data_IF_087385100825
#
_entry.id   IF_087385100825
#
_cell.length_a   1.000
_cell.length_b   1.000
_cell.length_c   1.000
_cell.angle_alpha   90.00
_cell.angle_beta   90.00
_cell.angle_gamma   90.00
#
_symmetry.space_group_name_H-M   'P 1'
#
loop_
_entity.id
_entity.type
_entity.pdbx_description
1 polymer ?
#
# COMPACT_ATOMS: atom_id res chain seq x y z
N UNK A 1 -43.35 55.40 22.71
CA UNK A 1 -42.23 56.36 22.32
C UNK A 1 -41.50 54.97 22.34
N UNK A 2 -41.10 54.35 23.52
CA UNK A 2 -39.87 52.90 23.86
C UNK A 2 -40.38 52.04 22.57
N UNK A 3 -41.40 51.16 22.58
CA UNK A 3 -41.42 50.42 21.31
C UNK A 3 -40.62 50.87 19.62
N UNK A 4 -41.13 52.17 19.30
CA UNK A 4 -40.55 52.50 18.03
C UNK A 4 -39.42 52.80 17.75
N UNK A 5 -38.43 53.12 19.05
CA UNK A 5 -36.63 53.50 19.31
C UNK A 5 -36.23 52.05 19.10
N UNK A 6 -36.72 50.89 19.92
CA UNK A 6 -36.46 49.53 20.01
C UNK A 6 -36.36 49.12 18.35
N UNK A 7 -37.23 49.30 17.39
CA UNK A 7 -37.13 48.85 16.25
C UNK A 7 -36.73 49.32 15.33
N UNK A 8 -36.26 51.08 15.30
CA UNK A 8 -35.58 51.22 14.75
C UNK A 8 -33.99 51.00 15.33
N UNK A 9 -33.36 51.09 16.13
CA UNK A 9 -31.76 50.55 16.61
C UNK A 9 -32.42 49.13 16.19
N UNK A 10 -32.97 48.32 16.14
CA UNK A 10 -32.56 46.97 15.72
C UNK A 10 -32.80 46.32 14.10
N UNK A 11 -33.23 47.56 13.31
CA UNK A 11 -33.17 47.42 12.31
C UNK A 11 -31.46 47.72 11.60
N UNK A 12 -31.21 49.17 12.11
CA UNK A 12 -29.62 49.92 12.24
C UNK A 12 -28.54 48.51 12.66
N UNK A 13 -28.99 47.67 13.46
CA UNK A 13 -28.20 46.73 13.73
C UNK A 13 -28.37 45.62 13.07
N UNK A 14 -29.18 45.50 12.64
CA UNK A 14 -28.97 44.28 11.16
C UNK A 14 -28.28 44.70 10.16
N UNK A 15 -28.68 46.16 9.63
CA UNK A 15 -27.91 46.76 8.58
C UNK A 15 -26.09 46.62 9.16
N UNK A 16 -25.90 46.87 9.90
CA UNK A 16 -24.42 46.54 10.45
C UNK A 16 -23.73 45.55 10.55
N UNK A 17 -24.59 44.53 10.59
CA UNK A 17 -24.31 43.33 10.56
C UNK A 17 -24.08 42.31 8.89
N UNK A 18 -24.81 43.42 8.60
CA UNK A 18 -24.52 43.02 6.99
C UNK A 18 -23.34 43.69 6.45
N UNK A 19 -23.20 44.52 6.81
CA UNK A 19 -22.15 45.17 6.02
C UNK A 19 -20.91 44.90 7.00
N UNK A 20 -20.85 44.54 7.90
CA UNK A 20 -19.90 43.93 8.80
C UNK A 20 -19.32 42.21 8.09
N UNK A 21 -20.59 42.27 7.67
CA UNK A 21 -20.36 40.75 6.92
C UNK A 21 -19.57 40.60 5.81
N UNK A 22 -20.35 41.49 5.04
CA UNK A 22 -19.58 41.62 3.58
C UNK A 22 -18.01 42.35 3.58
N UNK A 23 -17.82 43.18 4.74
CA UNK A 23 -16.74 43.89 5.15
C UNK A 23 -15.37 42.38 5.22
N UNK A 24 -15.96 41.72 6.04
CA UNK A 24 -15.50 40.11 6.75
C UNK A 24 -14.93 39.70 5.48
N UNK A 25 -16.28 39.05 4.93
CA UNK A 25 -15.91 38.17 3.42
C UNK A 25 -14.94 38.79 2.84
N UNK A 26 -14.74 40.10 2.53
CA UNK A 26 -13.86 40.53 1.60
C UNK A 26 -12.47 40.89 2.14
N UNK A 27 -12.16 40.98 3.66
CA UNK A 27 -10.96 40.83 4.05
C UNK A 27 -10.12 39.80 4.67
N UNK A 28 -11.22 38.20 4.57
CA UNK A 28 -10.61 37.36 4.84
C UNK A 28 -10.50 36.75 3.29
N UNK A 29 -11.29 37.11 2.38
CA UNK A 29 -10.77 36.13 1.12
C UNK A 29 -9.30 36.43 0.50
N UNK A 30 -8.25 37.08 0.13
CA UNK A 30 -6.92 37.30 0.57
C UNK A 30 -6.47 36.71 1.37
N UNK A 31 -6.80 36.44 2.87
CA UNK A 31 -6.03 35.72 3.65
C UNK A 31 -6.07 34.43 3.71
N UNK A 32 -7.35 33.88 3.04
CA UNK A 32 -7.88 32.22 2.73
C UNK A 32 -7.57 31.80 1.42
N UNK A 33 -7.27 32.72 0.49
CA UNK A 33 -7.39 32.09 -0.84
C UNK A 33 -6.29 33.27 -1.80
N UNK A 34 -5.98 33.91 -0.92
CA UNK A 34 -4.37 34.47 -1.60
C UNK A 34 -3.37 34.30 -1.68
N UNK A 35 -3.51 32.62 -1.88
CA UNK A 35 -2.21 32.28 -1.83
C UNK A 35 -1.53 32.07 -3.55
N UNK A 36 -2.58 32.71 -4.54
CA UNK A 36 -2.49 32.34 -5.51
C UNK A 36 -1.39 33.69 -6.23
N UNK A 37 -0.17 33.83 -5.45
CA UNK A 37 0.57 34.70 -5.82
C UNK A 37 2.34 34.07 -6.45
N UNK A 38 1.99 32.93 -6.37
CA UNK A 38 3.33 31.73 -6.43
C UNK A 38 4.57 32.39 -7.73
N UNK A 39 4.42 33.10 -8.30
CA UNK A 39 5.22 33.86 -9.32
C UNK A 39 6.00 34.60 -8.07
N UNK A 40 5.34 35.53 -7.20
CA UNK A 40 6.30 36.73 -6.36
C UNK A 40 6.77 36.10 -5.82
N UNK A 41 6.25 35.12 -4.88
CA UNK A 41 7.30 33.88 -3.92
C UNK A 41 8.73 33.79 -4.43
N UNK A 42 8.48 32.78 -5.76
CA UNK A 42 9.20 32.22 -7.05
C UNK A 42 10.73 33.00 -6.57
N UNK A 43 10.18 34.83 -7.40
CA UNK A 43 10.86 35.82 -7.61
C UNK A 43 11.82 36.30 -6.21
N UNK A 44 10.77 36.73 -5.00
CA UNK A 44 11.97 36.78 -3.90
C UNK A 44 12.88 35.38 -3.47
N UNK A 45 12.14 34.16 -3.83
CA UNK A 45 13.01 33.18 -2.85
C UNK A 45 14.62 32.82 -4.26
N UNK A 46 14.36 33.54 -5.61
CA UNK A 46 15.73 33.56 -6.53
C UNK A 46 16.79 34.69 -5.95
N UNK A 47 15.79 35.86 -5.44
CA UNK A 47 16.70 36.82 -4.71
C UNK A 47 17.11 36.78 -3.58
N UNK A 48 16.40 35.75 -2.71
CA UNK A 48 17.50 35.16 -1.41
C UNK A 48 18.49 34.23 -1.89
N UNK A 49 18.13 33.58 -2.93
CA UNK A 49 19.07 32.42 -3.69
C UNK A 49 21.00 32.44 -4.08
N UNK A 50 21.00 33.78 -3.99
CA UNK A 50 22.28 35.03 -4.00
C UNK A 50 23.04 35.02 -2.72
N UNK A 51 22.47 34.84 -1.65
CA UNK A 51 23.00 35.44 -0.41
C UNK A 51 22.81 33.85 0.83
N UNK A 52 23.43 33.38 0.43
CA UNK A 52 23.53 31.76 1.31
C UNK A 52 24.33 30.73 1.28
N UNK A 53 24.72 30.35 2.64
CA UNK A 53 25.71 28.96 2.68
C UNK A 53 24.92 27.68 1.89
N UNK A 54 25.65 26.48 1.92
CA UNK A 54 25.34 25.68 1.49
C UNK A 54 23.39 24.79 2.26
N UNK A 55 23.35 25.31 3.22
CA UNK A 55 22.21 24.74 3.90
C UNK A 55 20.92 26.10 3.43
N UNK A 56 21.00 27.16 3.28
CA UNK A 56 20.47 27.97 2.35
C UNK A 56 19.74 27.34 0.98
N UNK A 57 21.17 27.25 0.11
CA UNK A 57 20.50 26.46 -1.00
C UNK A 57 19.97 25.41 -1.36
N UNK A 58 20.17 24.67 -0.02
CA UNK A 58 19.65 23.16 0.06
C UNK A 58 18.00 23.94 0.31
N UNK A 59 17.72 24.78 1.30
CA UNK A 59 16.43 24.72 1.67
C UNK A 59 15.64 25.43 0.43
N UNK A 60 15.99 26.06 -0.26
CA UNK A 60 15.39 27.08 -1.67
C UNK A 60 15.05 25.91 -2.86
N UNK A 61 16.23 24.88 -2.97
CA UNK A 61 16.58 23.73 -3.59
C UNK A 61 15.25 22.69 -3.09
N UNK A 62 14.68 22.69 -1.38
CA UNK A 62 13.60 21.65 -0.93
C UNK A 62 12.20 22.62 -1.09
N UNK A 63 12.34 23.88 -1.66
CA UNK A 63 10.87 24.48 -1.71
C UNK A 63 10.46 25.03 -2.88
N UNK A 64 11.15 24.66 -3.83
CA UNK A 64 11.45 24.96 -5.55
C UNK A 64 10.77 23.14 -6.18
N UNK A 65 11.69 22.21 -5.04
CA UNK A 65 10.71 20.55 -5.54
C UNK A 65 9.72 20.62 -4.99
N UNK A 66 8.74 21.47 -4.28
CA UNK A 66 7.77 21.24 -3.94
C UNK A 66 5.93 20.87 -4.86
N UNK A 67 6.84 21.84 -5.80
CA UNK A 67 5.85 21.90 -7.05
C UNK A 67 5.65 20.85 -7.68
N UNK A 68 6.82 20.23 -8.04
CA UNK A 68 6.14 18.58 -8.58
C UNK A 68 5.49 17.46 -7.63
N UNK A 69 4.56 17.40 -7.92
CA UNK A 69 3.60 16.46 -7.76
C UNK A 69 3.78 14.87 -8.75
N UNK A 70 3.77 13.90 -7.51
CA UNK A 70 3.67 12.34 -8.56
C UNK A 70 2.15 11.48 -8.40
N UNK A 71 1.73 11.29 -8.64
CA UNK A 71 0.62 9.96 -8.76
C UNK A 71 1.44 8.82 -7.83
N UNK A 72 1.00 8.61 -7.23
CA UNK A 72 1.54 7.59 -6.21
C UNK A 72 0.45 6.54 -5.88
N UNK A 73 0.80 5.19 -6.42
CA UNK A 73 -0.76 4.04 -6.13
C UNK A 73 -0.27 3.28 -4.81
N UNK A 74 -1.15 4.30 -3.89
CA UNK A 74 -0.81 3.33 -2.50
C UNK A 74 -1.35 1.75 -2.01
N UNK A 75 -1.82 1.07 -3.62
CA UNK A 75 -2.48 -0.28 -3.66
C UNK A 75 -4.18 -0.13 -3.21
N UNK A 76 -4.46 0.77 -2.62
CA UNK A 76 -5.79 0.96 -2.58
C UNK A 76 -6.40 2.36 -2.70
N UNK A 77 -5.41 3.16 -2.67
CA UNK A 77 -6.04 4.61 -3.51
C UNK A 77 -4.45 5.06 -4.26
N UNK A 78 -5.31 5.98 -5.67
CA UNK A 78 -3.83 6.50 -5.98
C UNK A 78 -4.77 8.09 -5.53
N UNK A 79 -3.03 8.53 -4.99
CA UNK A 79 -3.16 10.16 -4.66
C UNK A 79 -1.74 10.89 -5.28
N UNK A 80 -2.14 12.01 -5.46
CA UNK A 80 -0.91 13.04 -5.62
C UNK A 80 -0.42 13.89 -4.20
N UNK A 81 1.02 13.27 -4.48
CA UNK A 81 1.75 13.70 -3.23
C UNK A 81 2.99 14.60 -4.20
N UNK A 82 3.46 15.73 -3.31
CA UNK A 82 4.71 16.53 -3.32
C UNK A 82 5.99 15.14 -3.83
N UNK A 83 6.45 15.49 -4.82
CA UNK A 83 7.60 14.13 -4.61
C UNK A 83 9.12 15.06 -4.76
N UNK A 84 9.51 14.87 -3.62
CA UNK A 84 11.19 15.32 -3.08
C UNK A 84 11.94 13.64 -3.47
N UNK A 85 12.99 14.09 -4.74
CA UNK A 85 13.83 13.22 -5.05
C UNK A 85 14.85 12.55 -3.74
N UNK A 86 14.54 11.56 -3.33
CA UNK A 86 15.27 10.39 -2.37
C UNK A 86 14.74 11.01 -0.88
N UNK A 87 13.43 11.32 -0.89
CA UNK A 87 13.12 11.36 0.33
C UNK A 87 12.26 10.23 0.87
N UNK A 88 11.55 9.45 1.88
CA UNK A 88 11.50 8.40 2.08
C UNK A 88 10.40 7.87 2.02
N UNK A 89 9.47 8.35 1.48
CA UNK A 89 8.04 8.01 0.71
C UNK A 89 8.27 8.12 -0.97
N UNK A 90 9.60 8.41 -1.47
CA UNK A 90 10.08 8.74 -2.65
C UNK A 90 11.18 7.74 -3.31
N UNK A 91 11.55 6.75 -2.32
CA UNK A 91 13.14 5.77 -2.69
C UNK A 91 12.59 4.96 -3.93
N UNK A 92 11.75 4.95 -4.73
CA UNK A 92 11.50 4.75 -6.13
C UNK A 92 11.00 3.18 -6.14
N UNK A 93 10.11 3.36 -5.30
CA UNK A 93 9.39 1.86 -5.04
C UNK A 93 8.28 1.98 -5.62
N UNK A 94 8.06 1.85 -7.32
CA UNK A 94 6.72 1.37 -7.57
C UNK A 94 5.96 0.12 -7.72
N UNK A 95 5.04 0.03 -6.61
CA UNK A 95 4.31 -1.16 -6.99
C UNK A 95 4.08 -1.64 -8.60
N UNK A 96 4.01 -1.89 -9.13
CA UNK A 96 3.25 -2.57 -10.20
C UNK A 96 2.13 -3.12 -10.50
N UNK A 97 0.72 -2.78 -11.05
CA UNK A 97 0.08 -3.45 -10.89
C UNK A 97 -0.42 -4.80 -11.33
N UNK A 98 -0.88 -5.67 -10.75
CA UNK A 98 -1.31 -6.94 -11.08
C UNK A 98 -1.97 -7.32 -11.55
N UNK A 99 -1.85 -7.31 -13.49
CA UNK A 99 -3.17 -7.23 -14.00
C UNK A 99 -3.34 -8.90 -13.94
N UNK A 100 -3.37 -9.81 -13.27
CA UNK A 100 -2.93 -11.48 -13.20
C UNK A 100 -3.71 -11.67 -12.24
N UNK A 101 -3.98 -10.88 -11.24
CA UNK A 101 -4.55 -11.48 -10.05
C UNK A 101 -6.33 -11.15 -10.43
N UNK A 102 -7.06 -12.26 -10.11
CA UNK A 102 -8.47 -12.24 -10.13
C UNK A 102 -8.93 -11.69 -8.46
N UNK A 103 -8.15 -11.59 -7.60
CA UNK A 103 -8.59 -10.96 -6.03
C UNK A 103 -8.62 -9.77 -6.58
N UNK A 104 -7.71 -8.60 -6.54
CA UNK A 104 -7.32 -7.28 -6.89
C UNK A 104 -8.48 -7.06 -7.79
N UNK A 105 -9.13 -7.33 -8.71
CA UNK A 105 -10.47 -7.19 -8.99
C UNK A 105 -11.29 -6.48 -8.51
N UNK A 106 -11.40 -7.00 -7.25
CA UNK A 106 -12.28 -6.40 -6.42
C UNK A 106 -11.76 -5.59 -5.00
N UNK A 107 -10.50 -6.34 -4.68
CA UNK A 107 -9.73 -6.75 -2.95
C UNK A 107 -8.74 -5.49 -3.07
N UNK A 108 -8.15 -4.88 -3.99
CA UNK A 108 -6.91 -4.03 -3.70
C UNK A 108 -5.70 -4.68 -4.02
N UNK A 109 -4.97 -4.11 -3.91
CA UNK A 109 -3.56 -5.24 -4.08
C UNK A 109 -2.59 -5.24 -2.44
N UNK A 110 -3.22 -5.12 -1.44
CA UNK A 110 -3.12 -4.61 0.08
C UNK A 110 -4.01 -5.52 0.67
N UNK A 111 -3.35 -6.62 1.98
CA UNK A 111 -4.19 -6.88 2.37
C UNK A 111 -4.19 -6.05 3.42
N UNK A 112 -5.36 -6.67 4.27
CA UNK A 112 -6.20 -5.99 5.55
C UNK A 112 -6.42 -6.77 6.43
N UNK A 113 -5.58 -6.15 8.02
CA UNK A 113 -5.89 -6.50 9.11
C UNK A 113 -5.90 -5.77 10.49
N UNK A 114 -6.67 -6.31 10.85
CA UNK A 114 -7.28 -4.93 12.11
C UNK A 114 -5.80 -4.58 13.01
N UNK A 115 -4.96 -5.15 13.10
CA UNK A 115 -3.57 -4.89 13.81
C UNK A 115 -2.95 -4.02 12.51
N UNK A 116 -2.06 -2.86 13.14
CA UNK A 116 -1.46 -2.24 11.81
C UNK A 116 -0.24 -3.10 11.64
N UNK A 117 0.60 -3.45 13.08
CA UNK A 117 1.72 -3.80 13.03
C UNK A 117 1.63 -5.34 12.17
N UNK A 118 0.44 -6.03 12.42
CA UNK A 118 0.55 -7.48 10.99
C UNK A 118 0.15 -7.05 10.15
N UNK A 119 -0.56 -6.20 9.72
CA UNK A 119 -0.74 -5.81 8.16
C UNK A 119 0.53 -4.67 7.66
N UNK A 120 1.56 -4.50 8.50
CA UNK A 120 2.56 -3.72 7.73
C UNK A 120 3.35 -4.89 7.46
N UNK A 121 3.61 -6.10 8.00
CA UNK A 121 4.28 -7.03 7.47
C UNK A 121 3.57 -8.09 5.81
N UNK A 122 2.01 -7.86 6.20
CA UNK A 122 1.80 -8.62 5.03
C UNK A 122 1.53 -8.03 4.07
N UNK A 123 1.51 -6.21 4.22
CA UNK A 123 1.77 -5.46 2.68
C UNK A 123 3.15 -5.87 1.94
N UNK A 124 4.55 -6.35 2.65
CA UNK A 124 5.22 -6.39 2.28
C UNK A 124 5.20 -7.85 1.24
N UNK A 125 3.95 -9.07 1.58
CA UNK A 125 4.40 -9.96 1.03
C UNK A 125 3.32 -9.80 -0.45
N UNK A 126 2.51 -8.94 -0.31
CA UNK A 126 1.62 -8.84 -1.52
C UNK A 126 2.66 -8.27 -2.40
N UNK A 127 4.22 -7.92 -2.41
CA UNK A 127 4.87 -7.57 -3.73
C UNK A 127 4.69 -8.87 -4.33
N UNK A 128 5.17 -10.11 -3.86
CA UNK A 128 6.19 -11.09 -4.57
C UNK A 128 5.21 -12.41 -3.83
N UNK A 129 3.69 -12.26 -3.50
CA UNK A 129 3.10 -13.62 -2.87
C UNK A 129 1.61 -13.13 -3.70
N UNK A 130 1.19 -13.88 -4.20
CA UNK A 130 -0.26 -14.20 -4.83
C UNK A 130 -1.05 -14.41 -3.53
N UNK A 131 -2.73 -13.82 -3.46
CA UNK A 131 -3.34 -13.55 -2.68
C UNK A 131 -4.11 -15.09 -2.31
N UNK A 132 -3.95 -16.16 -3.22
CA UNK A 132 -4.43 -17.67 -3.02
C UNK A 132 -3.38 -18.42 -2.46
N UNK A 133 -1.83 -17.77 -2.47
CA UNK A 133 -0.91 -18.44 -1.37
C UNK A 133 -1.67 -18.34 -0.01
N UNK A 134 -2.05 -17.66 0.70
CA UNK A 134 -2.23 -17.63 1.72
C UNK A 134 -3.78 -18.16 2.18
N UNK A 135 -4.90 -17.58 1.44
CA UNK A 135 -6.24 -18.19 1.20
C UNK A 135 -6.77 -19.12 0.76
N UNK A 136 -5.78 -20.15 -0.43
CA UNK A 136 -6.52 -21.01 -0.93
C UNK A 136 -5.47 -22.01 -0.26
N UNK A 137 -5.85 -23.18 0.87
CA UNK A 137 -5.60 -24.32 0.81
C UNK A 137 -5.46 -25.57 0.33
N UNK A 138 -4.99 -26.44 0.35
CA UNK A 138 -4.99 -28.29 -0.11
C UNK A 138 -6.34 -28.68 0.80
N UNK A 139 -7.21 -29.38 0.39
CA UNK A 139 -8.17 -29.91 1.26
C UNK A 139 -7.33 -30.72 1.85
N UNK A 140 -8.00 -31.24 2.92
CA UNK A 140 -7.18 -32.80 3.77
C UNK A 140 -7.30 -33.88 3.08
N UNK A 141 -6.40 -34.42 2.95
CA UNK A 141 -5.73 -35.39 1.95
C UNK A 141 -5.78 -35.82 0.60
N UNK A 142 -5.52 -34.16 -0.15
CA UNK A 142 -5.55 -33.50 -1.26
C UNK A 142 -3.86 -33.51 -1.35
N UNK A 143 -2.77 -33.63 -2.28
CA UNK A 143 -1.42 -33.24 -2.53
C UNK A 143 -1.42 -31.87 -2.47
N UNK A 144 -0.61 -31.62 -1.62
CA UNK A 144 0.35 -29.93 -1.77
C UNK A 144 0.25 -29.63 -3.16
N UNK A 145 -0.09 -28.15 -2.78
CA UNK A 145 0.29 -27.28 -3.98
C UNK A 145 1.64 -27.20 -4.40
N UNK A 146 1.86 -27.15 -5.48
CA UNK A 146 3.06 -26.34 -6.58
C UNK A 146 2.77 -24.92 -6.64
N UNK A 147 4.06 -24.56 -6.42
CA UNK A 147 4.41 -22.71 -6.68
C UNK A 147 5.49 -22.87 -7.72
N UNK A 148 4.86 -21.88 -8.77
CA UNK A 148 5.63 -20.76 -9.63
C UNK A 148 5.63 -19.61 -9.56
N UNK A 149 6.41 -18.96 -10.17
CA UNK A 149 6.46 -17.45 -10.37
C UNK A 149 5.87 -17.53 -11.39
N UNK A 150 4.67 -16.29 -10.98
CA UNK A 150 4.21 -15.95 -12.76
C UNK A 150 4.11 -14.64 -12.56
N UNK A 151 4.11 -13.63 -14.13
CA UNK A 151 3.89 -12.20 -14.32
C UNK A 151 3.26 -11.66 -14.49
N UNK A 152 2.89 -11.15 -13.55
CA UNK A 152 2.27 -9.36 -12.73
C UNK A 152 1.48 -9.11 -14.24
N UNK A 153 2.04 -9.11 -15.25
CA UNK A 153 1.17 -8.56 -16.94
C UNK A 153 0.71 -9.57 -17.28
N UNK A 154 1.55 -10.76 -17.81
CA UNK A 154 0.88 -12.15 -18.64
C UNK A 154 0.60 -12.90 -18.11
N UNK A 155 0.31 -13.16 -16.52
CA UNK A 155 -0.76 -14.25 -15.99
C UNK A 155 0.59 -15.51 -16.43
N UNK A 156 1.17 -15.01 -17.40
CA UNK A 156 2.30 -16.66 -17.56
C UNK A 156 3.46 -17.20 -16.81
N UNK A 157 3.71 -18.69 -16.44
CA UNK A 157 4.84 -18.87 -15.48
C UNK A 157 6.30 -18.39 -16.30
N UNK A 158 6.95 -17.77 -15.41
CA UNK A 158 8.19 -17.21 -15.75
C UNK A 158 9.29 -18.17 -14.74
N UNK A 159 10.55 -17.76 -14.96
CA UNK A 159 11.88 -17.88 -14.49
C UNK A 159 11.70 -17.66 -12.87
N UNK A 160 12.82 -18.11 -11.97
CA UNK A 160 13.03 -17.22 -10.90
C UNK A 160 13.92 -15.91 -11.49
N UNK A 161 13.18 -14.67 -10.03
CA UNK A 161 13.51 -13.41 -10.77
C UNK A 161 15.25 -13.42 -10.25
N UNK A 162 15.90 -12.74 -11.96
CA UNK A 162 17.10 -12.97 -11.14
C UNK A 162 17.80 -12.31 -9.91
N UNK A 163 17.06 -10.78 -9.79
CA UNK A 163 17.25 -9.80 -8.75
C UNK A 163 17.05 -10.87 -7.46
N UNK A 164 16.24 -11.72 -7.26
CA UNK A 164 16.24 -13.05 -6.44
C UNK A 164 17.32 -13.31 -6.39
N UNK A 165 17.51 -14.36 -7.49
CA UNK A 165 18.95 -15.29 -7.74
C UNK A 165 20.25 -14.82 -7.51
N UNK A 166 19.98 -13.65 -8.24
CA UNK A 166 21.96 -12.89 -7.68
C UNK A 166 21.75 -12.05 -6.64
N UNK A 167 20.88 -12.34 -5.58
CA UNK A 167 20.81 -11.66 -4.35
C UNK A 167 22.22 -10.94 -3.71
N UNK A 168 22.53 -12.47 -3.62
CA UNK A 168 24.06 -12.52 -2.74
C UNK A 168 25.24 -11.47 -3.24
N UNK A 169 25.09 -11.75 -4.64
CA UNK A 169 26.13 -10.41 -5.33
C UNK A 169 25.95 -9.10 -5.18
N UNK A 170 24.28 -8.82 -4.85
CA UNK A 170 24.22 -7.53 -4.54
C UNK A 170 25.22 -6.54 -3.08
N UNK A 171 25.80 -7.65 -2.29
CA UNK A 171 26.21 -7.48 -1.27
C UNK A 171 27.72 -7.53 -0.73
N UNK A 172 28.31 -7.82 -2.46
CA UNK A 172 29.44 -7.98 -2.57
C UNK A 172 30.90 -7.32 -2.16
N UNK A 173 30.36 -6.22 -3.12
CA UNK A 173 31.11 -4.72 -3.61
C UNK A 173 30.31 -3.43 -3.09
N UNK A 174 30.88 -2.36 -3.06
CA UNK A 174 30.30 -1.22 -2.79
C UNK A 174 29.34 -0.98 -4.10
N UNK A 175 29.97 -1.16 -5.31
CA UNK A 175 29.42 -0.79 -6.50
C UNK A 175 28.53 -1.84 -6.91
N UNK A 176 28.35 -3.13 -6.29
CA UNK A 176 27.45 -4.29 -6.59
C UNK A 176 25.90 -4.05 -5.42
N UNK A 177 26.12 -3.27 -4.42
CA UNK A 177 24.74 -2.32 -4.10
C UNK A 177 24.06 -1.33 -5.06
N UNK A 178 23.37 -1.45 -5.11
CA UNK A 178 21.90 -1.21 -6.00
C UNK A 178 21.62 -2.29 -6.90
N UNK A 179 22.22 -2.86 -7.54
CA UNK A 179 22.40 -3.50 -9.14
C UNK A 179 20.99 -3.95 -9.01
N UNK A 180 20.31 -4.32 -8.10
CA UNK A 180 18.66 -4.55 -7.91
C UNK A 180 17.45 -3.72 -7.02
N UNK A 181 16.26 -3.58 -7.69
CA UNK A 181 15.31 -3.11 -6.39
C UNK A 181 15.26 -3.92 -5.06
N UNK A 182 15.80 -4.01 -4.14
CA UNK A 182 16.04 -4.82 -2.85
C UNK A 182 14.50 -4.54 -2.27
N UNK A 183 13.23 -4.36 -3.09
CA UNK A 183 11.69 -4.72 -2.05
C UNK A 183 11.02 -5.40 -2.26
N UNK A 184 11.67 -7.13 -3.17
CA UNK A 184 10.57 -7.78 -3.07
C UNK A 184 9.79 -7.39 -4.60
N UNK A 185 9.96 -6.29 -5.02
CA UNK A 185 9.33 -6.21 -6.29
C UNK A 185 10.34 -6.56 -7.56
N UNK A 186 9.65 -8.06 -8.09
CA UNK A 186 10.51 -8.69 -9.08
C UNK A 186 9.34 -8.47 -10.54
N UNK A 187 8.21 -7.64 -10.42
CA UNK A 187 7.00 -7.92 -11.85
C UNK A 187 6.71 -9.00 -11.72
N UNK A 188 7.12 -9.94 -10.72
CA UNK A 188 6.50 -11.38 -10.95
C UNK A 188 6.04 -11.91 -9.27
N UNK A 189 5.26 -12.82 -9.10
CA UNK A 189 4.49 -13.50 -7.85
C UNK A 189 4.59 -14.79 -7.62
N UNK A 190 5.03 -15.08 -6.78
CA UNK A 190 4.55 -16.79 -6.46
C UNK A 190 3.03 -17.24 -6.24
N UNK A 191 2.40 -18.15 -7.12
CA UNK A 191 1.27 -18.27 -6.84
C UNK A 191 1.46 -19.93 -6.92
N UNK A 192 0.21 -20.92 -6.08
CA UNK A 192 0.15 -22.19 -5.93
C UNK A 192 -0.63 -23.10 -7.31
N UNK A 193 -0.32 -23.97 -7.34
CA UNK A 193 -1.49 -24.39 -8.50
C UNK A 193 -0.87 -25.76 -8.60
N UNK A 194 -1.75 -26.20 -9.33
CA UNK A 194 -1.72 -27.57 -9.10
C UNK A 194 -1.76 -28.75 -10.86
N UNK A 195 -1.05 -30.20 -10.65
CA UNK A 195 -1.07 -30.82 -11.67
C UNK A 195 -2.18 -31.44 -12.56
N UNK A 196 -2.55 -31.08 -13.78
CA UNK A 196 -3.65 -31.75 -14.04
C UNK A 196 -3.08 -32.16 -15.84
N UNK A 197 -3.18 -33.36 -16.06
CA UNK A 197 -2.51 -34.02 -17.46
C UNK A 197 -0.85 -33.88 -17.54
N UNK A 198 -0.28 -34.08 -16.34
CA UNK A 198 1.14 -33.37 -17.04
C UNK A 198 1.63 -32.28 -16.50
N UNK A 199 0.51 -31.47 -16.64
CA UNK A 199 0.95 -29.99 -16.83
C UNK A 199 0.61 -29.04 -15.72
N UNK A 200 1.48 -28.11 -15.29
CA UNK A 200 1.26 -27.34 -13.95
C UNK A 200 0.21 -26.14 -14.56
N UNK A 201 -1.15 -25.76 -13.44
CA UNK A 201 -1.85 -24.92 -14.12
C UNK A 201 -2.07 -24.30 -12.65
N UNK A 202 -1.91 -22.96 -12.71
CA UNK A 202 -2.07 -21.99 -11.26
C UNK A 202 -3.31 -21.91 -10.71
N UNK A 203 -3.89 -22.10 -9.48
CA UNK A 203 -5.03 -22.08 -9.10
C UNK A 203 -6.06 -20.64 -9.56
N UNK A 204 -5.39 -19.58 -9.91
CA UNK A 204 -6.30 -18.55 -10.52
C UNK A 204 -6.01 -19.34 -12.60
N UNK A 205 -7.08 -19.16 -13.69
CA UNK A 205 -7.09 -19.19 -14.44
C UNK A 205 -8.22 -18.25 -15.45
N UNK A 206 -7.57 -18.37 -16.75
CA UNK A 206 -8.51 -16.98 -17.37
C UNK A 206 -10.02 -17.23 -17.28
N UNK A 207 -10.60 -18.85 -17.08
CA UNK A 207 -12.33 -18.96 -16.71
C UNK A 207 -12.60 -18.29 -15.27
N UNK A 208 -11.88 -18.47 -14.73
CA UNK A 208 -12.02 -17.85 -13.47
C UNK A 208 -11.92 -15.56 -13.89
N UNK A 209 -11.08 -15.77 -14.35
CA UNK A 209 -11.01 -14.02 -14.47
C UNK A 209 -11.92 -13.73 -15.57
N UNK A 210 -12.41 -14.28 -16.53
CA UNK A 210 -13.16 -13.87 -17.08
C UNK A 210 -14.67 -13.95 -16.80
N UNK A 211 -15.24 -15.07 -15.56
CA UNK A 211 -16.60 -15.31 -14.39
C UNK A 211 -16.22 -13.65 -13.76
N UNK A 212 -14.65 -13.35 -13.18
CA UNK A 212 -15.22 -11.93 -12.65
C UNK A 212 -15.73 -10.94 -13.45
N UNK A 213 -14.44 -10.53 -14.09
CA UNK A 213 -14.89 -9.52 -15.19
C UNK A 213 -15.97 -9.47 -15.50
N UNK A 214 -17.03 -10.57 -15.73
CA UNK A 214 -18.67 -10.56 -16.36
C UNK A 214 -19.05 -9.88 -15.14
N UNK A 215 -19.09 -10.45 -14.06
CA UNK A 215 -19.77 -10.41 -12.86
C UNK A 215 -19.08 -8.58 -12.39
N UNK A 216 -18.11 -8.65 -12.78
CA UNK A 216 -18.15 -7.00 -12.21
C UNK A 216 -18.76 -6.12 -12.93
N UNK A 217 -19.41 -6.71 -14.62
CA UNK A 217 -20.11 -5.80 -15.14
C UNK A 217 -21.36 -5.70 -15.39
N UNK A 218 -21.82 -7.39 -15.19
CA UNK A 218 -23.37 -6.99 -14.99
C UNK A 218 -23.35 -7.00 -13.49
N UNK A 219 -23.39 -6.89 -12.13
CA UNK A 219 -23.27 -6.89 -10.71
C UNK A 219 -24.48 -5.50 -10.31
N UNK A 220 -24.43 -4.44 -11.21
CA UNK A 220 -25.19 -3.83 -10.70
C UNK A 220 -27.23 -3.92 -11.29
N UNK A 221 -27.15 -4.96 -12.66
CA UNK A 221 -28.01 -5.53 -12.63
C UNK A 221 -28.66 -6.65 -11.88
N UNK A 222 -28.21 -6.96 -10.74
CA UNK A 222 -28.48 -7.97 -9.97
C UNK A 222 -29.23 -8.15 -8.84
N UNK A 223 -30.02 -8.80 -8.65
CA UNK A 223 -30.52 -8.73 -6.91
C UNK A 223 -29.55 -9.06 -6.23
N UNK A 224 -30.29 -9.07 -4.59
CA UNK A 224 -29.06 -9.00 -3.58
C UNK A 224 -28.62 -10.90 -3.36
N UNK A 225 -29.54 -11.28 -3.71
CA UNK A 225 -29.56 -12.98 -3.51
C UNK A 225 -28.70 -13.57 -4.88
N UNK A 226 -28.96 -13.38 -5.91
CA UNK A 226 -27.79 -13.39 -7.48
C UNK A 226 -26.31 -12.96 -7.15
N UNK A 227 -26.40 -11.84 -6.16
CA UNK A 227 -24.95 -10.86 -6.05
C UNK A 227 -24.23 -12.10 -5.29
N UNK A 228 -25.11 -12.80 -3.88
CA UNK A 228 -25.10 -14.04 -2.90
C UNK A 228 -23.98 -14.67 -3.32
N UNK A 229 -25.19 -15.55 -4.26
CA UNK A 229 -24.81 -16.88 -5.08
C UNK A 229 -23.24 -16.69 -6.29
N UNK A 230 -23.31 -15.56 -6.42
CA UNK A 230 -22.68 -15.30 -7.66
C UNK A 230 -20.82 -15.17 -6.84
N UNK A 231 -20.95 -14.03 -5.73
CA UNK A 231 -19.58 -14.29 -4.91
C UNK A 231 -19.35 -15.63 -3.94
N UNK A 232 -20.59 -16.52 -3.94
CA UNK A 232 -19.91 -17.83 -3.24
C UNK A 232 -19.39 -18.53 -4.72
N UNK A 233 -19.83 -18.99 -5.83
CA UNK A 233 -18.72 -19.39 -6.46
C UNK A 233 -17.19 -18.52 -6.65
N UNK A 234 -17.32 -17.34 -6.81
CA UNK A 234 -16.11 -16.81 -6.71
C UNK A 234 -15.13 -16.88 -5.24
N UNK A 235 -15.65 -17.41 -4.31
CA UNK A 235 -14.80 -17.63 -3.43
C UNK A 235 -14.88 -18.76 -2.86
N UNK A 236 -15.37 -19.88 -3.89
CA UNK A 236 -15.83 -21.44 -3.30
C UNK A 236 -14.34 -22.02 -3.27
N UNK A 237 -13.16 -21.63 -3.16
CA UNK A 237 -11.90 -22.53 -3.19
C UNK A 237 -11.06 -21.45 -1.97
N UNK A 238 -11.80 -20.47 -1.60
CA UNK A 238 -11.01 -19.67 -0.38
C UNK A 238 -11.11 -20.22 1.21
N UNK A 239 -10.55 -20.33 1.45
CA UNK A 239 -10.82 -20.68 2.97
C UNK A 239 -11.07 -19.16 4.16
N UNK A 240 -12.29 -20.16 4.91
CA UNK A 240 -12.60 -18.87 5.90
C UNK A 240 -11.56 -18.52 6.74
N UNK A 241 -10.49 -18.95 6.83
CA UNK A 241 -9.38 -18.72 7.80
C UNK A 241 -7.67 -18.91 6.69
N UNK A 242 -7.09 -17.81 6.62
CA UNK A 242 -5.91 -17.65 5.68
C UNK A 242 -4.90 -18.74 6.60
N UNK A 243 -3.98 -18.81 5.61
CA UNK A 243 -2.51 -19.67 6.47
C UNK A 243 -1.88 -18.21 7.54
N UNK A 244 -1.40 -19.34 8.67
CA UNK A 244 -0.70 -18.30 9.44
C UNK A 244 1.17 -18.16 9.16
N UNK A 245 1.73 -17.23 9.70
CA UNK A 245 2.99 -17.17 9.29
C UNK A 245 4.04 -18.15 9.64
N UNK A 246 3.71 -19.35 10.50
CA UNK A 246 4.45 -20.27 11.14
C UNK A 246 4.16 -21.60 10.43
N UNK A 247 3.51 -21.38 9.08
CA UNK A 247 3.42 -22.29 8.26
C UNK A 247 4.26 -22.25 6.77
N UNK A 248 4.67 -20.86 6.40
CA UNK A 248 5.44 -21.08 5.61
C UNK A 248 6.49 -20.44 6.05
N UNK A 249 6.63 -19.80 7.75
CA UNK A 249 8.05 -19.79 8.02
C UNK A 249 8.48 -21.05 9.09
N UNK A 250 8.93 -21.79 8.45
CA UNK A 250 9.34 -23.10 9.45
C UNK A 250 10.24 -23.87 8.95
N UNK A 251 11.35 -23.91 9.43
CA UNK A 251 12.46 -25.21 9.34
C UNK A 251 11.72 -26.50 8.65
N UNK A 252 11.12 -27.25 9.12
CA UNK A 252 10.56 -28.46 8.71
C UNK A 252 9.57 -28.13 7.82
N UNK A 253 9.39 -28.77 6.65
CA UNK A 253 8.76 -28.65 5.51
C UNK A 253 7.44 -27.27 5.67
N UNK A 254 8.20 -26.02 5.37
CA UNK A 254 7.65 -24.79 4.90
C UNK A 254 6.97 -25.12 4.06
N UNK A 255 5.29 -24.49 3.98
CA UNK A 255 4.58 -24.63 2.74
C UNK A 255 5.16 -23.82 1.64
N UNK A 256 5.90 -23.00 1.49
CA UNK A 256 6.32 -22.46 0.40
C UNK A 256 7.56 -23.23 -0.29
N UNK A 257 8.06 -24.04 -0.83
CA UNK A 257 9.12 -24.23 -1.31
C UNK A 257 10.36 -23.30 -1.68
N UNK A 258 10.80 -22.69 -0.99
CA UNK A 258 11.93 -21.25 -1.07
C UNK A 258 12.72 -21.99 -2.17
N UNK A 259 13.39 -22.90 -1.68
CA UNK A 259 14.93 -23.03 -1.98
C UNK A 259 14.40 -23.42 -4.00
N UNK A 260 13.24 -24.02 -4.10
CA UNK A 260 12.92 -24.64 -5.29
C UNK A 260 12.38 -23.25 -6.48
N UNK A 261 12.05 -22.36 -5.90
CA UNK A 261 11.52 -20.80 -6.18
C UNK A 261 13.01 -19.72 -6.20
N UNK A 262 13.78 -20.60 -5.89
CA UNK A 262 15.34 -19.61 -6.24
C UNK A 262 15.55 -18.97 -5.35
N UNK A 263 15.42 -19.21 -4.34
CA UNK A 263 15.95 -18.06 -2.58
C UNK A 263 17.34 -19.16 -2.60
N UNK A 264 18.42 -18.20 -2.48
CA UNK A 264 19.25 -18.45 -2.03
C UNK A 264 19.75 -19.51 -0.70
N UNK A 265 20.32 -20.38 -0.24
CA UNK A 265 20.56 -20.67 1.06
C UNK A 265 20.53 -20.30 2.27
N UNK A 266 20.99 -19.11 2.56
CA UNK A 266 21.33 -17.98 3.15
C UNK A 266 19.63 -17.49 3.44
N UNK A 267 19.19 -17.28 2.75
CA UNK A 267 17.82 -16.82 2.87
C UNK A 267 17.14 -17.43 2.59
N UNK A 268 16.98 -18.65 2.18
CA UNK A 268 15.66 -19.39 2.54
C UNK A 268 16.25 -19.91 4.46
N UNK A 269 17.56 -19.87 5.16
CA UNK A 269 17.89 -19.84 6.23
C UNK A 269 16.78 -18.89 6.91
N UNK A 270 16.94 -17.47 6.87
CA UNK A 270 16.78 -16.32 7.49
C UNK A 270 15.30 -16.41 7.53
N UNK A 271 14.25 -17.09 6.08
CA UNK A 271 13.09 -17.04 6.35
C UNK A 271 12.48 -17.78 6.83
N UNK A 272 12.75 -18.85 6.93
CA UNK A 272 12.41 -20.22 8.11
C UNK A 272 12.97 -19.96 9.44
N UNK A 273 13.67 -19.13 9.80
CA UNK A 273 14.30 -18.87 11.43
C UNK A 273 14.24 -17.68 11.58
N UNK A 274 13.00 -16.85 11.28
CA UNK A 274 12.75 -15.54 11.36
C UNK A 274 12.32 -15.36 13.30
N UNK A 275 12.80 -15.00 13.79
CA UNK A 275 12.78 -13.98 15.27
C UNK A 275 11.15 -13.30 15.35
N UNK A 276 10.96 -12.97 13.75
CA UNK A 276 9.45 -12.36 13.61
C UNK A 276 8.14 -12.96 14.06
N UNK A 277 8.58 -14.28 13.40
CA UNK A 277 6.78 -14.93 13.49
C UNK A 277 7.24 -15.58 14.87
N UNK A 278 7.94 -15.86 15.78
CA UNK A 278 8.41 -15.93 17.40
C UNK A 278 7.52 -14.80 18.08
N UNK A 279 8.04 -13.56 17.99
CA UNK A 279 7.04 -12.97 18.60
C UNK A 279 6.03 -12.46 18.09
N UNK A 280 5.39 -12.48 17.03
CA UNK A 280 3.89 -12.28 16.70
C UNK A 280 2.57 -13.60 17.39
N UNK A 281 3.63 -14.59 17.33
CA UNK A 281 3.06 -15.75 18.18
C UNK A 281 3.19 -15.56 19.59
N UNK A 282 4.16 -14.94 20.47
CA UNK A 282 4.38 -14.82 21.83
C UNK A 282 3.54 -13.78 22.21
N UNK A 283 3.87 -12.26 21.33
CA UNK A 283 3.13 -11.24 21.71
C UNK A 283 2.16 -10.90 20.74
N UNK A 284 0.68 -10.93 21.62
CA UNK A 284 -0.30 -9.84 20.61
C UNK A 284 -0.22 -8.53 20.27
N UNK A 285 0.44 -8.28 21.73
CA UNK A 285 0.46 -6.71 21.68
C UNK A 285 2.44 -6.48 21.75
N UNK A 286 2.63 -5.50 20.53
CA UNK A 286 3.71 -5.28 20.24
C UNK A 286 3.83 -3.52 20.84
N UNK A 287 5.48 -3.47 21.81
CA UNK A 287 4.82 -2.56 22.84
C UNK A 287 6.28 -1.81 22.17
N UNK A 288 5.66 -0.77 21.31
CA UNK A 288 6.89 0.06 20.15
C UNK A 288 7.49 1.21 21.73
N UNK A 289 9.06 1.00 22.06
CA UNK A 289 9.47 1.85 22.81
C UNK A 289 9.21 3.19 22.90
N UNK A 290 8.96 3.91 24.10
CA UNK A 290 8.20 5.34 23.54
C UNK A 290 9.06 6.65 23.06
N UNK A 291 10.62 6.43 22.92
CA UNK A 291 11.56 7.06 21.80
C UNK A 291 11.31 7.03 20.96
N UNK A 292 10.27 5.74 19.91
CA UNK A 292 9.94 5.94 18.74
C UNK A 292 8.48 6.56 18.19
N UNK A 293 7.99 7.16 19.47
CA UNK A 293 6.64 8.06 19.09
C UNK A 293 6.80 8.97 20.03
N UNK A 294 7.80 10.22 19.97
CA UNK A 294 7.36 11.48 20.78
C UNK A 294 6.63 12.09 20.27
N UNK A 295 5.89 12.36 21.55
CA UNK A 295 4.63 13.33 21.87
C UNK A 295 2.89 12.47 21.71
N UNK A 296 3.13 11.47 21.88
CA UNK A 296 1.71 11.05 22.17
C UNK A 296 1.75 10.70 23.48
N UNK A 297 0.41 11.53 24.01
CA UNK A 297 -0.18 11.49 25.46
C UNK A 297 -0.61 10.09 25.60
N UNK A 298 -0.64 9.49 26.94
CA UNK A 298 -1.36 8.29 27.78
C UNK A 298 -2.59 8.16 27.14
N UNK A 299 -3.24 9.34 27.02
CA UNK A 299 -4.77 9.16 26.20
C UNK A 299 -5.20 8.96 25.50
N UNK A 300 -4.30 9.15 24.52
CA UNK A 300 -4.67 8.52 22.73
C UNK A 300 -4.36 7.07 22.65
N UNK A 301 -3.25 6.32 23.89
CA UNK A 301 -3.38 5.28 23.61
C UNK A 301 -3.94 3.64 24.14
N UNK A 302 -5.51 4.72 24.95
CA UNK A 302 -6.30 3.71 24.96
C UNK A 302 -7.02 3.45 23.93
N UNK A 303 -6.78 4.67 22.81
CA UNK A 303 -8.07 4.77 21.31
C UNK A 303 -7.41 3.82 20.22
N UNK A 304 -6.31 3.27 20.58
CA UNK A 304 -5.02 2.74 19.46
C UNK A 304 -5.34 0.55 19.64
N UNK A 305 -5.47 0.45 20.75
CA UNK A 305 -5.69 -1.00 21.38
C UNK A 305 -6.82 -1.49 21.21
#
# INVERSE_FOLDING_TARGET
MVKLIKKIIFKFYVIFLMGFTIWYGYFMYPLIFGFEGKEKAEESLKELGHAGTDKEQMFVKLISNQEQTRKTDLGYRVIDQPYIKGRFHNIGISVKPDKASICIRCHGSVPHNKSKEIRSFLNMHAFYLACETCHIKPEKDKPAWKFHWYSKTTAKITNNPKALTEIEDSYKTAESMRKYPMYGNYGAKIAPGKMVNGKFMFLHNKKDMNFVNRYIAEQDHLGPEQKSQMKRVIHELVNKKPLMCDRCHQKKAAYIPFAKLGYPPRRVNELTDTSVVGMIRKYKAFYIPNFLTPGVTNAEKARQQ
#
